data_IF_437121793847
#
_entry.id   IF_437121793847
#
_cell.length_a   1.000
_cell.length_b   1.000
_cell.length_c   1.000
_cell.angle_alpha   90.00
_cell.angle_beta   90.00
_cell.angle_gamma   90.00
#
_symmetry.space_group_name_H-M   'P 1'
#
loop_
_entity.id
_entity.type
_entity.pdbx_description
1 polymer ?
#
# COMPACT_ATOMS: atom_id res chain seq x y z
N UNK A 1 43.03 53.68 36.62
CA UNK A 1 43.32 52.75 35.90
C UNK A 1 43.27 51.17 35.94
N UNK A 2 42.48 50.84 35.07
CA UNK A 2 42.21 49.57 35.21
C UNK A 2 41.49 48.64 35.82
N UNK A 3 40.09 48.88 35.34
CA UNK A 3 38.97 47.67 36.16
C UNK A 3 39.22 46.59 35.47
N UNK A 4 39.22 45.87 35.83
CA UNK A 4 38.93 43.83 35.38
C UNK A 4 37.40 43.74 34.54
N UNK A 5 37.31 43.39 33.39
CA UNK A 5 36.34 43.27 33.44
C UNK A 5 36.14 41.66 32.44
N UNK A 6 35.88 40.69 32.80
CA UNK A 6 36.01 39.67 32.51
C UNK A 6 34.80 39.07 31.19
N UNK A 7 35.76 38.51 30.25
CA UNK A 7 34.72 38.28 29.39
C UNK A 7 33.73 37.10 29.42
N UNK A 8 32.66 37.03 29.35
CA UNK A 8 31.06 36.56 29.83
C UNK A 8 31.60 35.51 28.52
N UNK A 9 31.09 33.97 28.57
CA UNK A 9 30.77 33.30 27.54
C UNK A 9 29.23 33.52 27.05
N UNK A 10 29.79 33.23 25.60
CA UNK A 10 28.64 33.32 24.80
C UNK A 10 27.71 32.29 24.58
N UNK A 11 26.34 32.34 25.83
CA UNK A 11 25.51 31.16 25.74
C UNK A 11 24.72 31.02 24.14
N UNK A 12 25.21 30.30 23.28
CA UNK A 12 24.62 29.86 22.08
C UNK A 12 23.60 29.24 22.95
N UNK A 13 22.24 29.78 22.69
CA UNK A 13 20.70 29.58 22.80
C UNK A 13 20.23 28.93 20.99
N UNK A 14 20.13 27.82 21.07
CA UNK A 14 20.17 26.81 20.65
C UNK A 14 18.68 26.92 21.19
N UNK A 15 17.63 27.63 19.61
CA UNK A 15 16.74 27.91 19.94
C UNK A 15 16.16 26.32 19.03
N UNK A 16 15.16 25.68 20.01
CA UNK A 16 14.29 24.10 20.09
C UNK A 16 13.48 24.93 18.63
N UNK A 17 13.43 24.27 17.87
CA UNK A 17 12.39 23.99 16.90
C UNK A 17 11.37 23.33 17.44
N UNK A 18 9.88 23.49 18.16
CA UNK A 18 8.81 22.78 17.93
C UNK A 18 7.46 23.29 17.06
N UNK A 19 7.88 22.95 15.96
CA UNK A 19 6.90 23.78 15.32
C UNK A 19 6.26 22.23 14.66
N UNK A 20 6.26 21.16 14.56
CA UNK A 20 5.93 20.38 13.70
C UNK A 20 4.39 19.76 14.56
N UNK A 21 4.81 20.21 15.47
CA UNK A 21 3.62 19.65 16.68
C UNK A 21 1.79 20.07 16.35
N UNK A 22 2.16 21.38 16.13
CA UNK A 22 1.38 22.06 15.51
C UNK A 22 0.37 22.44 14.86
N UNK A 23 0.60 22.39 13.63
CA UNK A 23 0.68 22.29 12.14
C UNK A 23 -0.12 20.82 12.15
N UNK A 24 0.63 19.80 12.25
CA UNK A 24 0.25 18.60 12.30
C UNK A 24 -1.86 18.56 13.14
N UNK A 25 -1.82 19.21 14.24
CA UNK A 25 -2.88 18.92 14.72
C UNK A 25 -4.28 19.82 14.19
N UNK A 26 -3.45 21.08 13.45
CA UNK A 26 -4.23 22.21 12.81
C UNK A 26 -4.68 21.19 11.47
N UNK A 27 -4.19 21.05 11.04
CA UNK A 27 -4.06 19.75 9.21
C UNK A 27 -5.16 18.86 9.88
N UNK A 28 -4.83 17.66 11.13
CA UNK A 28 -5.59 17.14 11.66
C UNK A 28 -7.54 17.57 12.06
N UNK A 29 -7.49 18.92 12.42
CA UNK A 29 -8.74 19.57 12.84
C UNK A 29 -9.30 19.75 11.50
N UNK A 30 -8.84 20.63 10.37
CA UNK A 30 -9.10 20.38 9.20
C UNK A 30 -10.04 19.37 8.12
N UNK A 31 -8.97 18.53 8.36
CA UNK A 31 -9.26 17.52 7.66
C UNK A 31 -10.49 16.95 8.49
N UNK A 32 -10.51 16.98 9.69
CA UNK A 32 -11.88 16.26 10.50
C UNK A 32 -12.94 16.89 10.61
N UNK A 33 -13.02 18.16 10.20
CA UNK A 33 -14.21 19.34 9.38
C UNK A 33 -14.29 19.09 8.27
N UNK A 34 -13.71 18.59 7.28
CA UNK A 34 -13.65 18.52 5.60
C UNK A 34 -14.61 17.15 5.97
N UNK A 35 -13.94 15.98 6.52
CA UNK A 35 -15.47 14.89 6.89
C UNK A 35 -16.28 14.93 7.18
N UNK A 36 -16.75 16.11 7.96
CA UNK A 36 -18.43 15.59 8.51
C UNK A 36 -19.09 16.88 7.37
N UNK A 37 -18.36 17.06 6.27
CA UNK A 37 -19.78 17.93 5.42
C UNK A 37 -18.92 16.79 4.32
N UNK A 38 -20.24 16.12 3.56
CA UNK A 38 -20.34 14.90 2.80
C UNK A 38 -19.92 15.35 1.81
N UNK A 39 -18.47 14.69 1.07
CA UNK A 39 -18.13 14.62 -0.37
C UNK A 39 -18.51 12.76 -0.38
N UNK A 40 -19.77 12.80 -1.13
CA UNK A 40 -19.83 11.57 -1.85
C UNK A 40 -18.65 11.29 -2.54
N UNK A 41 -17.66 9.92 -2.19
CA UNK A 41 -16.47 9.77 -3.17
C UNK A 41 -15.50 9.55 -2.30
N UNK A 42 -15.36 10.13 -1.27
CA UNK A 42 -13.75 10.52 -0.69
C UNK A 42 -13.97 9.00 0.66
N UNK A 43 -13.12 8.06 0.00
CA UNK A 43 -13.06 7.12 0.88
C UNK A 43 -11.46 7.79 1.71
N UNK A 44 -11.23 8.01 2.63
CA UNK A 44 -10.90 8.08 4.08
C UNK A 44 -9.40 6.65 3.77
N UNK A 45 -8.62 6.14 3.28
CA UNK A 45 -8.04 5.14 4.25
C UNK A 45 -6.90 5.61 4.73
N UNK A 46 -7.13 4.83 6.26
CA UNK A 46 -6.90 5.09 7.44
C UNK A 46 -5.32 4.36 7.38
N UNK A 47 -3.99 4.48 6.92
CA UNK A 47 -2.72 3.85 6.94
C UNK A 47 -2.22 3.96 8.22
N UNK A 48 -1.90 2.33 8.77
CA UNK A 48 -1.85 2.61 10.09
C UNK A 48 0.16 2.48 10.03
N UNK A 49 0.35 3.33 11.59
CA UNK A 49 1.97 3.54 11.05
C UNK A 49 2.89 2.38 11.12
N UNK A 50 2.68 1.27 11.13
CA UNK A 50 3.34 0.00 11.12
C UNK A 50 3.31 -0.51 9.56
N UNK A 51 2.50 -0.28 8.84
CA UNK A 51 2.16 -0.38 7.16
C UNK A 51 3.49 1.19 7.10
N UNK A 52 4.73 -0.42 6.71
CA UNK A 52 5.79 0.02 5.62
C UNK A 52 6.14 -0.13 4.41
N UNK A 53 5.58 -1.43 4.06
CA UNK A 53 5.45 -1.90 2.70
C UNK A 53 4.06 -2.43 1.80
N UNK A 54 2.88 -2.03 2.54
CA UNK A 54 1.69 -1.57 1.62
C UNK A 54 1.30 -0.85 1.29
N UNK A 55 1.69 0.44 1.58
CA UNK A 55 1.70 1.92 1.33
C UNK A 55 1.63 1.80 -0.19
N UNK A 56 2.59 1.47 -1.12
CA UNK A 56 3.47 1.74 -2.33
C UNK A 56 2.53 0.70 -3.19
N UNK A 57 2.01 -0.25 -2.63
CA UNK A 57 1.22 -1.43 -3.66
C UNK A 57 -0.61 -0.54 -3.79
N UNK A 58 -0.84 -0.53 -2.08
CA UNK A 58 -2.01 0.56 -2.06
C UNK A 58 -2.32 1.77 -3.25
N UNK A 59 -1.32 2.16 -2.97
CA UNK A 59 -1.20 3.48 -3.77
C UNK A 59 -1.47 3.25 -5.49
N UNK A 60 -0.82 2.50 -5.66
CA UNK A 60 -0.39 1.60 -7.06
C UNK A 60 -2.07 1.28 -7.25
N UNK A 61 -2.60 0.67 -7.05
CA UNK A 61 -4.25 0.18 -6.88
C UNK A 61 -5.27 1.21 -6.87
N UNK A 62 -4.94 2.60 -5.95
CA UNK A 62 -5.97 3.29 -6.36
C UNK A 62 -5.80 4.10 -7.49
N UNK A 63 -4.31 4.45 -7.96
CA UNK A 63 -4.10 4.73 -9.01
C UNK A 63 -4.82 4.48 -10.06
N UNK A 64 -4.87 2.80 -10.44
CA UNK A 64 -5.55 2.15 -11.19
C UNK A 64 -6.76 2.45 -11.37
N UNK A 65 -7.06 3.01 -10.55
CA UNK A 65 -8.93 2.98 -10.81
C UNK A 65 -8.95 4.09 -11.53
N UNK A 66 -8.19 4.85 -11.98
CA UNK A 66 -8.12 6.24 -12.32
C UNK A 66 -7.87 6.50 -13.97
N UNK A 67 -7.55 4.94 -14.62
CA UNK A 67 -6.84 5.14 -15.77
C UNK A 67 -8.01 5.23 -16.90
N UNK A 68 -7.78 5.71 -17.89
CA UNK A 68 -8.18 6.45 -18.75
C UNK A 68 -9.16 4.95 -19.19
N UNK A 69 -10.71 4.76 -20.36
CA UNK A 69 -10.48 3.97 -21.55
C UNK A 69 -9.76 3.81 -22.28
N UNK A 70 -9.31 2.74 -22.70
CA UNK A 70 -8.58 1.66 -23.48
C UNK A 70 -7.00 1.88 -23.06
N UNK A 71 -6.27 2.10 -22.18
CA UNK A 71 -5.25 2.35 -21.68
C UNK A 71 -4.28 1.17 -21.93
N UNK A 72 -4.64 0.77 -22.45
CA UNK A 72 -3.64 -0.51 -22.83
C UNK A 72 -3.51 -0.95 -24.23
N UNK A 73 -4.57 0.43 -25.34
CA UNK A 73 -4.59 -0.05 -26.71
C UNK A 73 -5.43 -1.10 -26.87
N UNK A 74 -6.14 -2.39 -25.74
CA UNK A 74 -6.31 -3.47 -26.58
C UNK A 74 -7.97 -3.24 -25.81
N UNK A 75 -8.69 -1.87 -25.47
CA UNK A 75 -9.81 -2.07 -25.37
C UNK A 75 -10.44 -1.85 -23.44
N UNK A 76 -8.90 -1.98 -22.90
CA UNK A 76 -8.72 -2.13 -21.90
C UNK A 76 -9.50 -1.29 -20.82
N UNK A 77 -10.16 -1.68 -19.52
CA UNK A 77 -11.14 -0.88 -18.29
C UNK A 77 -10.58 -0.97 -17.51
N UNK A 78 -10.55 -0.02 -16.70
CA UNK A 78 -9.57 0.75 -15.57
C UNK A 78 -10.39 -0.95 -14.08
N UNK A 79 -9.79 -0.83 -13.74
CA UNK A 79 -10.16 -1.35 -12.60
C UNK A 79 -11.04 -1.06 -11.83
N UNK A 80 -12.60 -2.05 -11.31
CA UNK A 80 -13.24 -1.53 -10.49
C UNK A 80 -13.08 -1.75 -9.39
N UNK A 81 -13.66 -1.04 -8.51
CA UNK A 81 -14.29 -0.81 -6.75
C UNK A 81 -13.93 -2.54 -6.53
N UNK A 82 -14.84 -3.28 -6.46
CA UNK A 82 -14.41 -4.62 -6.65
C UNK A 82 -13.53 -5.38 -6.35
N UNK A 83 -12.61 -5.29 -7.32
CA UNK A 83 -11.50 -5.80 -7.72
C UNK A 83 -10.09 -5.10 -6.68
N UNK A 84 -9.92 -3.60 -6.84
CA UNK A 84 -10.06 -2.86 -6.18
C UNK A 84 -9.68 -3.20 -4.47
N UNK A 85 -10.80 -3.12 -4.00
CA UNK A 85 -10.99 -3.70 -2.58
C UNK A 85 -10.94 -5.16 -2.15
N UNK A 86 -10.83 -5.96 -3.21
CA UNK A 86 -10.35 -7.36 -2.79
C UNK A 86 -8.60 -7.51 -2.89
N UNK A 87 -7.95 -6.67 -3.38
CA UNK A 87 -6.71 -6.69 -3.58
C UNK A 87 -5.98 -5.85 -2.48
N UNK A 88 -6.58 -4.57 -1.98
CA UNK A 88 -6.30 -4.01 -0.59
C UNK A 88 -7.15 -4.94 0.66
N UNK A 89 -7.55 -5.59 0.45
CA UNK A 89 -8.08 -6.39 1.77
C UNK A 89 -7.21 -7.43 1.68
N UNK A 90 -6.64 -8.09 0.69
CA UNK A 90 -5.61 -9.49 0.40
C UNK A 90 -4.32 -8.38 1.14
N UNK A 91 -3.86 -7.80 0.66
CA UNK A 91 -2.49 -7.44 1.15
C UNK A 91 -2.58 -6.72 2.80
N UNK A 92 -3.95 -5.85 3.32
CA UNK A 92 -4.28 -5.80 4.66
C UNK A 92 -3.96 -7.01 5.53
N UNK A 93 -4.44 -8.41 5.37
CA UNK A 93 -4.23 -9.21 5.40
C UNK A 93 -2.91 -10.50 5.85
N UNK A 94 -1.81 -9.90 5.20
CA UNK A 94 -0.46 -10.78 5.30
C UNK A 94 0.31 -9.70 6.37
N UNK A 95 0.51 -11.23 7.35
CA UNK A 95 0.98 -10.64 8.80
C UNK A 95 2.60 -10.84 8.48
N UNK A 96 3.42 -10.71 7.61
CA UNK A 96 4.82 -11.21 6.97
C UNK A 96 5.49 -9.68 7.73
N UNK A 97 6.02 -9.03 8.14
CA UNK A 97 6.89 -7.66 8.51
C UNK A 97 7.04 -7.17 7.63
N UNK A 98 8.10 -8.09 7.01
CA UNK A 98 8.51 -7.84 5.46
C UNK A 98 8.85 -8.38 4.40
N UNK A 99 7.94 -8.74 3.90
CA UNK A 99 7.44 -9.27 2.68
C UNK A 99 8.04 -8.59 1.24
N UNK A 100 8.42 -9.45 0.25
CA UNK A 100 8.85 -9.14 -0.70
C UNK A 100 7.24 -8.03 -1.32
N UNK A 101 7.51 -6.73 -2.00
CA UNK A 101 6.54 -5.89 -2.51
C UNK A 101 5.59 -6.50 -3.69
N UNK A 102 4.80 -6.58 -3.78
CA UNK A 102 3.69 -6.92 -5.19
C UNK A 102 4.34 -6.26 -5.91
N UNK A 103 4.36 -6.52 -7.29
CA UNK A 103 3.67 -5.87 -8.17
C UNK A 103 2.46 -5.45 -8.51
N UNK A 104 1.89 -4.39 -9.33
CA UNK A 104 0.29 -4.03 -9.25
C UNK A 104 0.08 -4.38 -10.40
N UNK A 105 -0.90 -5.03 -11.45
CA UNK A 105 -0.53 -4.87 -12.45
C UNK A 105 -2.33 -4.84 -12.83
N UNK A 106 -2.58 -3.65 -13.18
CA UNK A 106 -4.28 -3.51 -13.84
C UNK A 106 -4.54 -4.41 -15.00
N UNK A 107 -5.31 -5.31 -15.05
CA UNK A 107 -6.06 -5.87 -16.27
C UNK A 107 -7.22 -4.92 -16.98
N UNK A 108 -6.72 -5.58 -18.15
CA UNK A 108 -8.08 -4.63 -19.23
C UNK A 108 -9.59 -5.45 -19.13
N UNK A 109 -9.67 -6.37 -18.41
CA UNK A 109 -11.04 -7.06 -17.87
C UNK A 109 -11.36 -6.02 -16.55
N UNK A 110 -10.51 -5.43 -16.41
CA UNK A 110 -11.21 -4.49 -15.44
C UNK A 110 -10.77 -5.19 -14.29
N UNK A 111 -10.11 -6.45 -13.82
CA UNK A 111 -9.31 -6.70 -12.54
C UNK A 111 -8.22 -5.93 -11.95
N UNK A 112 -7.80 -6.52 -10.91
CA UNK A 112 -5.95 -6.17 -10.73
C UNK A 112 -5.42 -7.40 -10.27
N UNK A 113 -4.21 -7.85 -10.67
CA UNK A 113 -3.20 -8.43 -10.46
C UNK A 113 -2.01 -8.49 -9.43
N UNK A 114 -2.01 -9.65 -8.20
CA UNK A 114 -0.73 -8.74 -7.79
C UNK A 114 0.41 -9.88 -7.78
N UNK A 115 1.74 -9.65 -7.95
CA UNK A 115 2.33 -10.36 -8.39
C UNK A 115 3.62 -10.39 -7.15
N UNK A 116 3.85 -11.64 -7.20
CA UNK A 116 5.02 -11.37 -5.85
C UNK A 116 6.00 -12.34 -6.29
N UNK A 117 7.23 -12.10 -6.47
CA UNK A 117 8.48 -12.87 -6.92
C UNK A 117 9.63 -12.95 -5.16
N UNK A 118 9.98 -14.64 -5.50
CA UNK A 118 11.19 -14.86 -4.70
C UNK A 118 12.34 -15.60 -5.14
N UNK A 119 13.04 -15.78 -6.10
CA UNK A 119 14.48 -16.69 -6.30
C UNK A 119 13.56 -17.03 -7.35
N UNK A 120 12.99 -18.49 -7.41
CA UNK A 120 12.32 -19.14 -8.36
C UNK A 120 10.90 -19.37 -8.15
N UNK A 121 10.10 -19.46 -7.30
CA UNK A 121 8.91 -18.89 -7.22
C UNK A 121 8.55 -17.64 -6.81
N UNK A 122 7.08 -17.84 -7.37
CA UNK A 122 5.94 -16.70 -8.00
C UNK A 122 4.44 -16.93 -7.36
N UNK A 123 4.32 -16.07 -6.80
CA UNK A 123 2.48 -15.88 -5.96
C UNK A 123 2.00 -15.11 -6.82
N UNK A 124 0.86 -14.78 -7.80
CA UNK A 124 0.25 -14.31 -8.96
C UNK A 124 -1.37 -14.56 -7.76
N UNK A 125 -1.83 -13.40 -7.90
CA UNK A 125 -3.51 -13.02 -6.95
C UNK A 125 -4.22 -12.40 -8.33
N UNK A 126 -4.94 -12.99 -8.51
CA UNK A 126 -5.58 -12.19 -9.44
C UNK A 126 -7.00 -11.57 -8.12
N UNK A 127 -7.82 -10.55 -9.06
CA UNK A 127 -9.12 -9.90 -8.17
C UNK A 127 -9.66 -9.50 -9.58
N UNK A 128 -10.84 -10.27 -9.35
CA UNK A 128 -11.96 -10.00 -10.55
C UNK A 128 -12.78 -9.21 -9.75
N UNK A 129 -13.14 -8.40 -11.11
CA UNK A 129 -14.14 -7.12 -10.90
C UNK A 129 -15.29 -7.10 -9.86
N UNK A 130 -16.06 -8.74 -9.70
CA UNK A 130 -16.75 -8.98 -8.68
C UNK A 130 -16.28 -9.34 -7.21
N UNK A 131 -14.54 -8.92 -7.05
CA UNK A 131 -13.94 -9.64 -5.83
C UNK A 131 -13.80 -10.83 -5.66
N UNK A 132 -13.78 -11.69 -6.77
CA UNK A 132 -13.74 -12.87 -6.75
C UNK A 132 -12.08 -12.95 -6.45
N UNK A 133 -11.38 -13.99 -5.63
CA UNK A 133 -9.89 -13.93 -5.86
C UNK A 133 -9.34 -15.41 -6.56
N UNK A 134 -8.38 -15.24 -7.41
CA UNK A 134 -7.71 -16.74 -8.17
C UNK A 134 -6.39 -16.58 -7.51
N UNK A 135 -5.77 -17.60 -6.93
CA UNK A 135 -4.41 -17.51 -6.60
C UNK A 135 -3.73 -18.78 -7.27
N UNK A 136 -2.46 -18.44 -7.87
CA UNK A 136 -1.92 -19.60 -8.72
C UNK A 136 -0.05 -18.96 -7.93
N UNK A 137 0.30 -19.99 -7.76
CA UNK A 137 1.87 -20.29 -7.39
C UNK A 137 2.40 -20.97 -8.77
N UNK A 138 3.88 -20.63 -8.91
CA UNK A 138 4.79 -20.88 -10.01
C UNK A 138 6.13 -21.67 -9.74
N UNK A 139 6.78 -22.38 -9.83
CA UNK A 139 8.26 -22.65 -9.51
C UNK A 139 8.53 -23.02 -10.84
N UNK A 140 10.07 -22.43 -10.62
CA UNK A 140 10.66 -22.44 -11.81
C UNK A 140 10.20 -22.21 -12.98
N UNK A 141 10.20 -23.02 -14.54
CA UNK A 141 9.48 -23.22 -15.97
C UNK A 141 8.09 -24.10 -15.83
N UNK A 142 7.28 -24.23 -14.93
CA UNK A 142 6.26 -24.61 -14.61
C UNK A 142 5.07 -24.20 -15.03
N UNK A 143 4.18 -24.93 -15.64
CA UNK A 143 2.98 -23.89 -15.68
C UNK A 143 1.69 -23.19 -14.44
N UNK A 144 2.39 -23.07 -13.36
CA UNK A 144 1.44 -23.01 -11.92
C UNK A 144 0.73 -23.47 -11.38
N UNK A 145 0.48 -23.65 -10.49
CA UNK A 145 -0.34 -24.76 -9.53
C UNK A 145 -1.36 -23.68 -9.21
N UNK A 146 -2.86 -23.52 -9.75
CA UNK A 146 -4.13 -23.02 -9.36
C UNK A 146 -4.72 -23.22 -7.74
N UNK A 147 -4.56 -22.52 -7.16
CA UNK A 147 -5.06 -23.00 -5.88
C UNK A 147 -6.79 -22.66 -5.71
N UNK A 148 -7.64 -23.83 -5.76
CA UNK A 148 -9.19 -24.02 -6.41
C UNK A 148 -10.21 -23.70 -5.08
N UNK A 149 -9.45 -23.09 -4.04
CA UNK A 149 -10.71 -22.79 -2.69
C UNK A 149 -9.44 -21.82 -1.94
N UNK A 150 -9.00 -20.74 -2.52
CA UNK A 150 -8.41 -19.51 -1.84
C UNK A 150 -8.98 -19.43 -0.77
N UNK A 151 -8.83 -19.81 0.59
CA UNK A 151 -9.25 -19.09 1.84
C UNK A 151 -8.42 -18.11 2.82
N UNK A 152 -8.94 -16.90 3.23
CA UNK A 152 -7.94 -15.81 3.66
C UNK A 152 -6.99 -16.67 5.04
N UNK A 153 -7.56 -17.53 5.17
CA UNK A 153 -6.98 -18.46 6.51
C UNK A 153 -5.46 -19.05 5.93
N UNK A 154 -5.57 -19.06 4.48
CA UNK A 154 -4.33 -19.86 3.78
C UNK A 154 -3.07 -18.67 3.36
N UNK A 155 -3.56 -17.41 3.44
CA UNK A 155 -2.58 -16.29 3.31
C UNK A 155 -0.73 -16.46 3.61
N UNK A 156 -1.32 -17.19 5.00
CA UNK A 156 0.30 -17.54 5.98
C UNK A 156 1.30 -18.66 5.07
N UNK A 157 0.32 -19.72 4.65
CA UNK A 157 0.88 -20.61 3.96
C UNK A 157 1.56 -19.95 2.56
N UNK A 158 0.64 -19.48 2.04
CA UNK A 158 0.96 -18.92 0.62
C UNK A 158 2.32 -18.44 0.75
N UNK A 159 2.71 -17.26 1.93
CA UNK A 159 4.01 -16.62 2.02
C UNK A 159 5.05 -17.39 2.68
N UNK A 160 4.71 -17.58 3.77
CA UNK A 160 5.53 -19.29 3.82
C UNK A 160 6.25 -20.04 2.65
N UNK A 161 5.48 -20.38 1.98
CA UNK A 161 5.84 -21.13 0.43
C UNK A 161 6.80 -20.07 0.00
N UNK A 162 6.60 -19.14 -0.71
CA UNK A 162 7.51 -18.40 -1.27
C UNK A 162 8.21 -17.35 -1.09
N UNK A 163 8.77 -17.92 0.50
CA UNK A 163 9.66 -17.14 1.72
C UNK A 163 10.60 -18.42 1.85
N UNK A 164 10.32 -19.55 1.44
CA UNK A 164 11.44 -20.57 1.47
C UNK A 164 12.05 -20.52 0.26
N UNK A 165 12.01 -19.93 -0.61
CA UNK A 165 12.59 -20.30 -2.16
C UNK A 165 14.38 -20.54 -1.88
#
# INVERSE_FOLDING_TARGET
MGAHEMMTADAVTIQSQPTMRLEYQQERKSLTHFLGQGVQGVQVIKVPPEWTWQVEPIKKILGALLLPENWDSYGGHAPGIGSAAAAIDFIAQITHEDPPRPRVVPLGTGGVQLEWRNGQRELEVECSPDGSIEVLKIEGDSEGEQCPSFNTADITSLFSWLLAA
#
